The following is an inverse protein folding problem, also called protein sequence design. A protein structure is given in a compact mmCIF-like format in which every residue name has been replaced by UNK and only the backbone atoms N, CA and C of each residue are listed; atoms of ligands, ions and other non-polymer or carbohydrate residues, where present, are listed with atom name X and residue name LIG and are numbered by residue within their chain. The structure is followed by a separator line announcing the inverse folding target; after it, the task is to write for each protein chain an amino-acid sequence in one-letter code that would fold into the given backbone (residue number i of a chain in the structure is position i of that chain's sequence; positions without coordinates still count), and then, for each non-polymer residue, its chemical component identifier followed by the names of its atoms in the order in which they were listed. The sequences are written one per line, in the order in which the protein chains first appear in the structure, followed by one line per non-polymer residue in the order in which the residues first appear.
data_IF_351849618274
#
_entry.id   IF_351849618274
#
_cell.length_a   1.000
_cell.length_b   1.000
_cell.length_c   1.000
_cell.angle_alpha   90.00
_cell.angle_beta   90.00
_cell.angle_gamma   90.00
#
_symmetry.space_group_name_H-M   'P 1'
#
loop_
_entity.id
_entity.type
_entity.pdbx_description
1 polymer ?
#
# COMPACT_ATOMS: atom_id res chain seq x y z
N UNK A 1 -8.79 2.21 10.02
CA UNK A 1 -6.75 2.04 9.68
C UNK A 1 -5.99 3.10 9.98
N UNK A 2 -6.76 3.87 10.76
CA UNK A 2 -5.26 5.35 10.94
C UNK A 2 -3.93 4.66 11.44
N UNK A 3 -3.49 3.54 11.49
CA UNK A 3 -2.61 3.32 11.88
C UNK A 3 -1.72 2.66 10.74
N UNK A 4 -1.98 2.48 9.95
CA UNK A 4 -1.54 2.81 8.16
C UNK A 4 -0.55 3.69 7.65
N UNK A 5 -1.01 5.34 8.73
CA UNK A 5 -0.37 6.19 8.25
C UNK A 5 -0.22 6.34 7.25
N UNK A 6 -0.94 6.35 6.54
CA UNK A 6 -1.10 7.22 4.84
C UNK A 6 -1.75 8.33 4.60
N UNK A 7 -1.46 8.87 3.40
CA UNK A 7 -1.57 10.43 3.21
C UNK A 7 -2.64 11.06 3.66
N UNK A 8 -3.68 10.27 2.63
CA UNK A 8 -5.27 10.50 2.84
C UNK A 8 -5.86 10.86 4.26
N UNK A 9 -5.49 9.85 4.95
CA UNK A 9 -5.77 9.65 6.22
C UNK A 9 -5.33 10.83 7.29
N UNK A 10 -4.15 10.87 7.21
CA UNK A 10 -3.54 11.77 7.75
C UNK A 10 -4.08 13.46 7.16
N UNK A 11 -4.25 13.91 6.12
CA UNK A 11 -5.05 15.07 5.86
C UNK A 11 -6.45 14.99 5.99
N UNK A 12 -6.87 13.99 6.10
CA UNK A 12 -8.31 14.12 6.23
C UNK A 12 -8.77 13.94 7.82
N UNK A 13 -7.51 13.75 8.26
CA UNK A 13 -7.68 13.72 10.27
C UNK A 13 -7.25 15.09 10.28
N UNK A 14 -6.13 16.08 9.72
CA UNK A 14 -6.25 17.19 9.71
C UNK A 14 -7.29 18.40 9.21
N UNK A 15 -7.72 17.83 8.33
CA UNK A 15 -8.99 19.04 7.36
C UNK A 15 -10.83 18.94 8.84
N UNK A 16 -10.11 17.52 9.08
CA UNK A 16 -12.13 16.89 10.18
C UNK A 16 -11.31 18.14 11.40
N UNK A 17 -10.61 17.94 11.67
CA UNK A 17 -10.25 18.58 13.15
C UNK A 17 -10.33 20.14 12.83
N UNK A 18 -9.29 20.87 11.98
CA UNK A 18 -9.85 22.01 11.60
C UNK A 18 -11.29 22.75 11.42
N UNK A 19 -11.79 21.63 10.16
CA UNK A 19 -13.33 22.19 10.15
C UNK A 19 -14.09 22.07 11.63
N UNK A 20 -13.90 20.77 12.81
CA UNK A 20 -14.52 20.69 13.73
C UNK A 20 -14.19 22.72 14.51
N UNK A 21 -13.53 22.78 14.49
CA UNK A 21 -12.86 23.92 15.61
C UNK A 21 -13.62 25.56 14.46
N UNK A 22 -13.73 25.65 13.32
CA UNK A 22 -13.55 26.89 12.95
C UNK A 22 -15.38 26.39 12.13
N UNK A 23 -15.70 25.72 11.75
CA UNK A 23 -17.55 25.98 11.69
C UNK A 23 -18.14 24.93 11.84
N UNK A 24 -17.32 23.77 12.10
CA UNK A 24 -18.29 22.68 12.83
C UNK A 24 -18.12 21.98 13.91
N UNK A 25 -18.70 22.58 14.99
CA UNK A 25 -18.14 22.68 16.51
C UNK A 25 -19.18 21.22 17.10
N UNK A 26 -19.89 20.77 16.32
CA UNK A 26 -20.18 19.35 16.59
C UNK A 26 -20.55 18.29 15.94
N UNK A 27 -19.27 18.24 14.83
CA UNK A 27 -18.50 17.05 14.03
C UNK A 27 -17.85 16.21 15.46
N UNK A 28 -17.73 14.43 15.49
CA UNK A 28 -17.50 14.01 16.12
C UNK A 28 -16.58 13.34 15.26
N UNK A 29 -15.24 13.34 15.81
CA UNK A 29 -14.27 12.29 15.24
C UNK A 29 -13.82 10.89 15.82
N UNK A 30 -14.01 9.95 15.07
CA UNK A 30 -13.63 8.40 15.49
C UNK A 30 -12.68 8.35 14.73
N UNK A 31 -11.15 7.80 15.46
CA UNK A 31 -9.73 7.67 14.74
C UNK A 31 -10.09 5.90 15.36
N UNK A 32 -9.98 4.51 14.12
CA UNK A 32 -10.07 4.02 14.29
C UNK A 32 -8.72 3.47 13.77
N UNK A 33 -8.10 2.42 15.30
CA UNK A 33 -7.02 1.73 15.03
C UNK A 33 -6.97 0.25 15.30
N UNK A 34 -6.09 -0.58 14.20
CA UNK A 34 -5.96 -1.72 15.02
C UNK A 34 -4.45 -2.10 15.65
N UNK A 35 -3.82 -0.91 15.98
CA UNK A 35 -2.44 -1.62 17.05
C UNK A 35 -2.79 -0.56 18.43
N UNK A 36 -2.01 -1.15 19.34
CA UNK A 36 -2.38 -0.25 20.83
C UNK A 36 -1.60 0.97 20.97
N UNK A 37 -0.61 1.33 20.14
CA UNK A 37 0.15 2.26 20.31
C UNK A 37 -0.90 3.67 19.65
N UNK A 38 -1.29 4.41 20.77
CA UNK A 38 -2.13 5.83 20.05
C UNK A 38 -1.68 6.77 20.24
N UNK A 39 -0.58 6.65 21.07
CA UNK A 39 -0.03 8.35 21.89
C UNK A 39 0.46 9.22 20.46
N UNK A 40 0.73 8.98 19.14
CA UNK A 40 0.94 9.68 18.32
C UNK A 40 -0.71 10.18 17.86
N UNK A 41 -1.37 9.54 17.61
CA UNK A 41 -3.34 10.34 17.57
C UNK A 41 -3.64 11.29 18.52
N UNK A 42 -2.84 10.56 20.09
CA UNK A 42 -3.47 11.49 21.00
C UNK A 42 -2.99 12.99 21.28
N UNK A 43 -1.38 12.28 20.71
CA UNK A 43 -1.28 14.24 20.25
C UNK A 43 -2.24 15.27 19.66
N UNK A 44 -2.65 14.69 18.39
CA UNK A 44 -3.02 15.36 17.71
C UNK A 44 -5.07 15.60 18.07
N UNK A 45 -5.23 14.72 18.74
CA UNK A 45 -6.84 14.64 19.03
C UNK A 45 -6.81 15.32 20.59
N UNK A 46 -5.51 15.17 21.57
CA UNK A 46 -5.74 15.74 22.33
C UNK A 46 -5.74 14.63 23.52
N UNK A 47 -5.02 14.91 24.84
CA UNK A 47 -4.45 14.11 25.74
C UNK A 47 -5.35 13.53 26.43
N UNK A 48 -6.38 14.00 26.76
CA UNK A 48 -7.99 13.87 27.29
C UNK A 48 -8.35 12.98 26.54
N UNK A 49 -8.34 12.86 24.88
CA UNK A 49 -9.56 11.82 24.42
C UNK A 49 -9.78 10.69 24.77
N UNK A 50 -10.75 9.97 25.24
CA UNK A 50 -11.23 9.13 25.26
C UNK A 50 -10.81 7.73 24.54
N UNK A 51 -9.80 6.92 24.93
CA UNK A 51 -9.53 5.69 24.34
C UNK A 51 -10.51 4.28 24.81
N UNK A 52 -11.15 3.84 23.47
CA UNK A 52 -12.03 2.43 23.63
C UNK A 52 -10.99 1.43 23.50
N UNK A 53 -10.43 0.15 24.09
CA UNK A 53 -9.85 -0.63 23.86
C UNK A 53 -10.97 -1.76 23.49
N UNK A 54 -10.71 -2.49 22.07
CA UNK A 54 -11.73 -3.48 22.04
C UNK A 54 -10.68 -5.06 21.88
N UNK A 55 -10.37 -5.70 22.94
CA UNK A 55 -9.31 -7.11 22.96
C UNK A 55 -10.17 -8.08 22.63
N UNK A 56 -9.43 -8.18 20.64
CA UNK A 56 -9.83 -9.23 19.93
C UNK A 56 -9.41 -10.66 21.28
N UNK A 57 -9.92 -12.11 20.72
CA UNK A 57 -9.72 -13.19 21.20
C UNK A 57 -8.06 -13.83 20.22
N UNK A 58 -7.45 -13.25 20.89
CA UNK A 58 -5.66 -14.28 20.44
C UNK A 58 -5.75 -14.81 20.98
N UNK A 59 -5.39 -16.21 20.13
CA UNK A 59 -4.87 -17.38 21.00
C UNK A 59 -3.02 -17.21 20.98
N UNK A 60 -2.37 -17.57 21.50
CA UNK A 60 -0.59 -17.35 21.57
C UNK A 60 -0.29 -17.83 20.35
N UNK A 61 0.75 -17.38 19.87
CA UNK A 61 1.63 -17.20 18.78
C UNK A 61 3.32 -17.63 19.30
N UNK A 62 3.60 -19.09 18.81
CA UNK A 62 4.62 -19.31 19.09
C UNK A 62 5.96 -18.48 18.00
N UNK A 63 7.05 -17.71 18.05
CA UNK A 63 8.25 -17.20 16.98
C UNK A 63 9.36 -18.08 16.93
N UNK A 64 9.36 -18.58 15.50
CA UNK A 64 10.47 -19.37 15.19
C UNK A 64 11.39 -18.10 14.24
N UNK A 65 12.59 -17.76 14.54
CA UNK A 65 13.36 -17.48 14.20
C UNK A 65 14.47 -18.65 13.43
N UNK A 66 14.31 -18.03 11.83
CA UNK A 66 14.75 -18.81 10.79
C UNK A 66 16.24 -18.01 9.89
N UNK A 67 16.67 -16.98 10.30
CA UNK A 67 17.49 -16.24 9.75
C UNK A 67 18.33 -17.02 7.99
N UNK A 68 18.15 -16.56 7.34
CA UNK A 68 19.23 -16.52 6.15
C UNK A 68 20.34 -16.83 6.27
N UNK A 69 21.22 -17.54 5.30
CA UNK A 69 22.49 -17.76 5.02
C UNK A 69 23.25 -16.13 4.38
N UNK A 70 23.93 -15.94 4.34
CA UNK A 70 24.38 -14.90 3.68
C UNK A 70 24.48 -14.15 1.87
N UNK A 71 24.25 -15.77 1.50
CA UNK A 71 24.46 -16.08 0.36
C UNK A 71 23.13 -16.19 -0.24
N UNK A 72 21.66 -16.63 0.98
CA UNK A 72 20.80 -16.98 0.22
C UNK A 72 20.04 -15.82 -0.01
N UNK A 73 18.93 -16.35 -1.36
CA UNK A 73 18.50 -15.23 -1.81
C UNK A 73 17.01 -15.04 -1.16
N UNK A 74 16.43 -14.21 -0.59
CA UNK A 74 15.27 -13.97 -0.22
C UNK A 74 14.21 -14.84 -0.38
N UNK A 75 13.54 -15.02 -1.70
CA UNK A 75 12.88 -15.36 -2.26
C UNK A 75 12.76 -16.98 -2.32
N UNK A 76 13.98 -17.64 -2.52
CA UNK A 76 14.00 -18.95 -2.39
C UNK A 76 14.36 -19.60 -0.95
N UNK A 77 15.29 -18.86 0.07
CA UNK A 77 15.06 -18.65 1.38
C UNK A 77 13.40 -18.78 1.88
N UNK A 78 12.89 -18.37 1.69
CA UNK A 78 11.20 -17.93 2.20
C UNK A 78 10.70 -18.82 1.79
N UNK A 79 10.90 -19.65 0.09
CA UNK A 79 10.16 -20.99 -0.32
C UNK A 79 10.94 -22.01 0.50
N UNK A 80 11.64 -21.98 0.58
CA UNK A 80 12.52 -23.20 1.20
C UNK A 80 11.39 -23.48 3.04
N UNK A 81 11.66 -22.21 3.83
CA UNK A 81 11.21 -22.16 5.02
C UNK A 81 9.40 -22.30 5.05
N UNK A 82 9.20 -22.29 3.96
CA UNK A 82 7.48 -22.60 3.64
C UNK A 82 7.24 -23.99 3.82
N UNK A 83 8.32 -24.46 3.08
CA UNK A 83 8.31 -26.35 3.03
C UNK A 83 8.87 -27.18 4.17
N UNK A 84 9.32 -26.39 5.44
CA UNK A 84 9.75 -26.62 6.28
C UNK A 84 8.64 -26.62 7.12
N UNK A 85 7.85 -25.13 7.48
CA UNK A 85 6.89 -24.95 8.10
C UNK A 85 5.77 -26.18 7.59
N UNK A 86 5.37 -26.27 6.19
CA UNK A 86 3.99 -27.47 5.91
C UNK A 86 4.74 -28.73 6.71
N UNK A 87 5.84 -29.22 7.17
CA UNK A 87 6.41 -30.18 7.50
C UNK A 87 6.48 -30.48 9.34
N UNK A 88 6.78 -29.39 9.82
CA UNK A 88 6.89 -29.05 11.04
C UNK A 88 4.92 -28.92 11.55
N UNK A 89 4.33 -28.39 10.86
CA UNK A 89 3.16 -28.05 11.48
C UNK A 89 1.74 -28.12 10.68
N UNK A 90 0.93 -28.19 11.78
CA UNK A 90 -0.38 -28.61 10.73
C UNK A 90 -1.29 -27.36 10.47
N UNK A 91 -2.42 -27.03 9.68
CA UNK A 91 -3.24 -26.19 8.85
C UNK A 91 -2.40 -25.29 7.97
N UNK A 92 -2.98 -24.16 7.34
CA UNK A 92 -2.86 -23.06 6.61
C UNK A 92 -1.72 -22.16 6.57
N UNK A 93 -0.95 -21.98 5.59
CA UNK A 93 -0.11 -21.25 5.83
C UNK A 93 -0.21 -20.10 4.94
N UNK A 94 0.33 -18.38 5.74
CA UNK A 94 0.11 -17.36 5.20
C UNK A 94 1.22 -17.11 4.81
N UNK A 95 2.24 -16.48 3.88
CA UNK A 95 3.65 -16.00 3.65
C UNK A 95 3.27 -14.29 3.30
N UNK A 96 4.04 -14.04 3.65
CA UNK A 96 4.35 -12.53 3.68
C UNK A 96 5.65 -12.10 2.52
N UNK A 97 5.22 -11.55 1.77
CA UNK A 97 6.13 -11.16 0.29
C UNK A 97 5.79 -9.68 0.01
N UNK A 98 7.18 -8.87 -0.70
CA UNK A 98 7.32 -7.76 -1.06
C UNK A 98 6.86 -7.14 -1.60
N UNK A 99 6.18 -8.67 -2.59
CA UNK A 99 5.80 -7.70 -3.95
C UNK A 99 5.20 -8.77 -5.42
N UNK A 100 4.10 -9.23 -5.75
CA UNK A 100 3.58 -9.60 -6.96
C UNK A 100 4.73 -10.43 -7.57
N UNK A 101 5.82 -9.95 -8.04
CA UNK A 101 7.35 -10.38 -8.48
C UNK A 101 7.72 -11.52 -7.52
N UNK A 102 8.11 -11.20 -6.53
CA UNK A 102 8.55 -12.31 -5.19
C UNK A 102 7.38 -13.27 -5.03
N UNK A 103 6.16 -13.07 -5.38
CA UNK A 103 5.49 -14.11 -5.19
C UNK A 103 5.01 -15.16 -6.06
N UNK A 104 4.92 -14.84 -7.52
CA UNK A 104 5.08 -15.90 -8.48
C UNK A 104 6.04 -16.16 -8.80
N UNK A 105 7.25 -15.99 -8.29
CA UNK A 105 8.88 -16.35 -8.25
C UNK A 105 8.68 -17.55 -6.87
N UNK A 106 8.03 -17.38 -5.68
CA UNK A 106 7.76 -18.20 -4.87
C UNK A 106 7.05 -19.24 -5.19
N UNK A 107 5.68 -18.97 -5.42
CA UNK A 107 4.81 -19.70 -6.27
C UNK A 107 5.30 -20.95 -7.34
N UNK A 108 6.09 -20.06 -8.14
CA UNK A 108 6.51 -21.28 -8.99
C UNK A 108 7.59 -22.16 -8.70
N UNK A 109 8.59 -21.62 -7.46
CA UNK A 109 9.20 -22.68 -6.61
C UNK A 109 8.96 -23.93 -5.62
N UNK A 110 7.43 -23.28 -4.94
CA UNK A 110 6.25 -24.00 -4.40
C UNK A 110 5.81 -25.17 -5.01
N UNK A 111 5.34 -24.94 -6.12
CA UNK A 111 4.48 -26.20 -6.80
C UNK A 111 5.46 -27.54 -6.96
N UNK A 112 6.75 -27.05 -7.34
CA UNK A 112 7.45 -28.35 -7.45
C UNK A 112 7.61 -29.08 -6.28
N UNK A 113 7.91 -28.25 -4.99
CA UNK A 113 8.77 -28.57 -4.06
C UNK A 113 7.59 -29.01 -3.02
N UNK A 114 6.53 -28.99 -2.93
CA UNK A 114 5.06 -28.98 -2.05
C UNK A 114 4.31 -30.44 -2.17
N UNK A 115 3.39 -31.40 -1.57
CA UNK A 115 2.96 -32.24 -1.91
C UNK A 115 1.51 -32.26 -2.65
N UNK A 116 1.28 -32.82 -3.35
CA UNK A 116 -0.04 -32.86 -3.78
C UNK A 116 -1.80 -32.33 -3.42
N UNK A 117 -1.54 -32.55 -2.14
CA UNK A 117 -2.37 -32.10 -1.51
C UNK A 117 -2.48 -30.32 -0.23
N UNK A 118 -1.12 -30.04 -1.16
CA UNK A 118 -1.22 -28.80 -0.75
C UNK A 118 -1.63 -27.67 -1.65
N UNK A 119 -2.24 -27.10 -1.67
CA UNK A 119 -2.88 -25.71 -3.00
C UNK A 119 -1.71 -24.52 -2.51
N UNK A 120 -1.43 -23.56 -3.51
CA UNK A 120 -0.69 -22.30 -3.63
C UNK A 120 -1.38 -21.53 -4.29
N UNK A 121 -1.69 -20.50 -3.46
CA UNK A 121 -2.52 -19.41 -4.02
C UNK A 121 -1.65 -17.85 -3.90
N UNK A 122 -1.65 -16.59 -4.77
CA UNK A 122 -1.37 -15.54 -4.98
C UNK A 122 -2.25 -15.16 -4.20
N UNK A 123 -1.92 -13.48 -2.98
CA UNK A 123 -2.64 -12.85 -2.83
C UNK A 123 -2.28 -11.56 -2.74
N UNK A 124 -2.18 -10.65 -4.14
CA UNK A 124 -1.86 -9.45 -4.01
C UNK A 124 -2.91 -8.37 -4.50
N UNK A 125 -2.73 -7.22 -4.17
CA UNK A 125 -3.71 -6.18 -4.98
C UNK A 125 -3.63 -6.01 -6.36
N UNK A 126 -2.61 -6.21 -7.08
CA UNK A 126 -2.30 -6.90 -8.68
C UNK A 126 -3.63 -7.41 -9.25
N UNK A 127 -4.29 -8.69 -8.60
CA UNK A 127 -5.15 -9.48 -8.64
C UNK A 127 -6.60 -9.19 -8.66
N UNK A 128 -7.62 -9.60 -9.64
CA UNK A 128 -8.83 -9.56 -9.98
C UNK A 128 -9.44 -10.07 -8.54
N UNK A 129 -10.70 -9.74 -8.37
CA UNK A 129 -11.51 -9.72 -7.19
C UNK A 129 -11.58 -11.59 -7.16
N UNK A 130 -11.93 -12.16 -8.08
CA UNK A 130 -11.91 -13.72 -8.28
C UNK A 130 -11.20 -14.57 -7.82
N UNK A 131 -9.72 -13.83 -8.42
CA UNK A 131 -8.33 -14.43 -7.53
C UNK A 131 -8.32 -14.31 -6.06
N UNK A 132 -8.26 -12.93 -5.56
CA UNK A 132 -8.49 -12.78 -4.09
C UNK A 132 -9.58 -13.42 -3.56
N UNK A 133 -10.72 -13.17 -3.99
CA UNK A 133 -11.49 -14.37 -3.54
C UNK A 133 -11.13 -15.75 -2.96
N UNK A 134 -10.82 -16.53 -4.14
CA UNK A 134 -10.29 -18.06 -3.87
C UNK A 134 -9.06 -18.26 -3.29
N UNK A 135 -8.26 -16.91 -3.26
CA UNK A 135 -6.62 -17.26 -2.69
C UNK A 135 -7.47 -16.66 -0.86
N UNK A 136 -8.84 -16.29 -0.83
CA UNK A 136 -9.46 -16.72 0.86
C UNK A 136 -10.57 -17.85 1.28
N UNK A 137 -10.95 -18.36 0.03
CA UNK A 137 -12.05 -19.40 0.62
C UNK A 137 -11.05 -20.95 1.39
N UNK A 138 -11.96 -20.81 2.08
CA UNK A 138 -11.26 -22.20 2.96
C UNK A 138 -11.24 -23.46 2.50
N UNK A 139 -9.80 -24.23 2.54
CA UNK A 139 -9.24 -25.38 1.73
C UNK A 139 -10.17 -26.71 1.59
N UNK A 140 -10.79 -27.17 0.86
CA UNK A 140 -11.59 -28.49 1.12
C UNK A 140 -10.77 -29.78 2.25
N UNK A 141 -11.67 -30.51 2.49
CA UNK A 141 -11.35 -31.86 3.58
C UNK A 141 -10.47 -32.39 3.15
N UNK A 142 -9.68 -32.25 4.02
CA UNK A 142 -7.83 -32.90 3.56
C UNK A 142 -6.59 -32.38 2.51
N UNK A 143 -7.21 -30.85 2.59
CA UNK A 143 -6.56 -30.29 1.76
C UNK A 143 -5.79 -29.04 2.76
N UNK A 144 -4.67 -28.74 2.86
CA UNK A 144 -3.90 -27.30 2.54
C UNK A 144 -3.87 -25.99 2.37
N UNK A 145 -3.58 -25.57 2.36
CA UNK A 145 -3.20 -23.92 1.84
C UNK A 145 -1.64 -23.26 1.66
N UNK A 146 -1.21 -22.69 0.93
CA UNK A 146 -0.23 -21.86 1.03
C UNK A 146 -0.69 -20.43 0.20
N UNK A 147 -0.73 -19.14 1.13
CA UNK A 147 -1.50 -17.83 0.66
C UNK A 147 -0.02 -16.84 0.48
N UNK A 148 0.25 -16.94 -0.69
CA UNK A 148 1.46 -15.75 -0.83
C UNK A 148 1.37 -14.28 -0.93
N UNK A 149 0.82 -13.79 -0.07
CA UNK A 149 0.79 -12.21 -0.08
C UNK A 149 1.55 -11.34 0.10
N UNK A 150 1.05 -9.84 -0.13
CA UNK A 150 1.83 -8.45 0.19
C UNK A 150 1.25 -8.44 1.70
N UNK A 151 1.47 -7.20 1.96
CA UNK A 151 1.06 -6.26 3.50
C UNK A 151 -0.45 -6.22 3.43
N UNK A 152 -1.33 -6.87 1.97
CA UNK A 152 -2.89 -6.52 2.14
C UNK A 152 -3.24 -7.94 2.64
N UNK A 153 -2.63 -8.64 3.49
CA UNK A 153 -3.11 -9.52 4.27
C UNK A 153 -2.83 -9.48 6.11
N UNK A 154 -2.43 -7.73 5.99
CA UNK A 154 -1.79 -7.46 7.23
C UNK A 154 -3.08 -6.91 7.76
N UNK A 155 -3.57 -5.94 7.67
CA UNK A 155 -4.90 -5.43 8.24
C UNK A 155 -6.02 -5.68 7.66
N UNK A 156 -6.21 -5.93 6.51
CA UNK A 156 -7.65 -5.96 6.04
C UNK A 156 -8.29 -7.23 5.43
N UNK A 157 -7.72 -8.40 5.47
CA UNK A 157 -7.87 -9.72 5.31
C UNK A 157 -7.63 -10.99 6.28
N UNK A 158 -9.11 -11.59 6.44
CA UNK A 158 -8.96 -12.91 6.98
C UNK A 158 -9.26 -14.01 6.22
N UNK A 159 -8.07 -14.77 5.74
CA UNK A 159 -7.82 -16.01 5.71
C UNK A 159 -7.92 -16.99 6.44
N UNK A 160 -9.33 -17.54 5.89
CA UNK A 160 -9.80 -18.83 7.17
C UNK A 160 -8.94 -20.16 7.00
N UNK A 161 -8.58 -20.44 8.56
CA UNK A 161 -7.83 -21.65 8.80
C UNK A 161 -6.13 -21.56 9.08
N UNK A 162 -5.77 -20.23 8.73
CA UNK A 162 -4.68 -20.17 8.91
C UNK A 162 -4.20 -19.99 10.68
N UNK A 163 -2.95 -20.71 10.88
CA UNK A 163 -1.95 -21.57 11.59
C UNK A 163 -1.00 -20.84 11.99
N UNK A 164 0.04 -20.83 10.65
CA UNK A 164 1.23 -20.78 10.41
C UNK A 164 1.77 -19.48 9.99
N UNK A 165 2.49 -18.71 10.43
CA UNK A 165 3.00 -17.41 9.11
C UNK A 165 4.53 -17.67 8.98
N UNK A 166 4.83 -17.59 7.56
CA UNK A 166 6.02 -17.20 7.29
C UNK A 166 6.12 -15.29 6.86
N UNK A 167 6.93 -15.26 7.26
CA UNK A 167 7.44 -13.46 7.20
C UNK A 167 8.64 -13.51 6.75
N UNK A 168 8.88 -13.08 5.37
CA UNK A 168 10.15 -12.87 4.70
C UNK A 168 11.04 -11.72 5.37
N UNK A 169 9.87 -11.00 6.08
CA UNK A 169 10.31 -9.52 6.57
C UNK A 169 11.05 -8.45 5.68
N UNK A 170 10.40 -8.36 4.41
CA UNK A 170 10.37 -7.02 3.41
C UNK A 170 9.06 -6.62 3.41
N UNK A 171 8.69 -5.63 2.80
CA UNK A 171 7.77 -4.56 2.19
C UNK A 171 8.13 -3.55 1.45
N UNK A 172 7.23 -3.71 0.63
CA UNK A 172 7.77 -2.39 -0.60
C UNK A 172 6.96 -1.41 -0.53
N UNK A 173 7.48 -0.18 -0.09
CA UNK A 173 6.96 1.39 -0.36
C UNK A 173 7.34 1.96 -1.01
N UNK A 174 6.30 3.27 -1.12
CA UNK A 174 7.16 4.63 -1.96
C UNK A 174 7.58 5.11 -1.43
N UNK A 175 8.74 5.54 -2.41
CA UNK A 175 9.85 6.85 -2.05
C UNK A 175 9.75 7.67 -2.93
N UNK A 176 9.74 8.83 -2.89
CA UNK A 176 10.06 10.18 -3.45
C UNK A 176 11.73 10.63 -3.13
N UNK A 177 11.69 10.22 -4.78
CA UNK A 177 12.93 11.10 -5.15
C UNK A 177 13.76 12.68 -5.62
N UNK A 178 13.62 13.20 -4.79
CA UNK A 178 13.64 15.05 -4.56
C UNK A 178 14.39 16.00 -5.83
N UNK A 179 15.29 14.63 -6.12
CA UNK A 179 16.19 14.93 -7.09
C UNK A 179 15.62 14.90 -8.49
N UNK A 180 15.07 13.95 -8.69
CA UNK A 180 14.27 13.32 -10.09
C UNK A 180 13.21 13.86 -10.42
N UNK A 181 12.14 14.45 -8.96
CA UNK A 181 11.10 14.88 -8.95
C UNK A 181 9.94 13.43 -9.17
N UNK A 182 10.36 12.20 -8.85
CA UNK A 182 9.66 11.33 -9.24
C UNK A 182 9.61 10.14 -8.06
N UNK A 183 8.29 9.52 -7.87
CA UNK A 183 8.54 8.26 -6.77
C UNK A 183 8.59 7.07 -7.20
N UNK A 184 9.34 6.15 -6.37
CA UNK A 184 10.07 5.06 -7.19
C UNK A 184 9.48 4.07 -5.55
N UNK A 185 9.50 2.78 -6.21
CA UNK A 185 9.49 1.86 -5.12
C UNK A 185 10.46 1.36 -4.77
N UNK A 186 10.79 1.20 -3.37
CA UNK A 186 11.77 0.77 -2.09
C UNK A 186 11.68 -0.50 -1.59
N UNK A 187 11.94 -1.75 -1.69
CA UNK A 187 12.18 -2.78 -1.01
C UNK A 187 12.78 -2.18 0.59
N UNK A 188 12.18 -2.53 1.79
CA UNK A 188 12.59 -2.31 2.75
C UNK A 188 12.63 -3.33 3.87
N UNK A 189 12.87 -3.10 5.46
CA UNK A 189 12.23 -4.37 5.88
C UNK A 189 11.48 -3.90 6.73
N UNK A 190 10.68 -4.36 7.01
CA UNK A 190 9.54 -4.31 8.10
C UNK A 190 9.65 -4.02 9.37
N UNK A 191 8.25 -3.01 9.52
CA UNK A 191 8.92 -2.33 11.14
C UNK A 191 8.46 -3.86 12.03
N UNK A 192 8.54 -3.95 13.85
CA UNK A 192 8.62 -4.43 14.26
C UNK A 192 6.88 -4.30 14.67
N UNK A 193 6.43 -3.35 14.89
CA UNK A 193 4.54 -3.13 15.09
C UNK A 193 3.84 -4.41 13.64
N UNK A 194 4.17 -4.27 12.53
CA UNK A 194 4.26 -4.71 11.40
C UNK A 194 4.40 -6.31 11.42
N UNK A 195 5.77 -7.04 11.69
CA UNK A 195 6.05 -8.40 11.84
C UNK A 195 5.08 -8.80 12.99
N UNK A 196 4.37 -8.19 14.05
CA UNK A 196 3.97 -8.79 15.20
C UNK A 196 2.34 -8.93 14.77
N UNK A 197 1.52 -7.62 13.85
CA UNK A 197 0.33 -7.93 13.26
C UNK A 197 0.50 -8.89 12.45
N UNK A 198 1.35 -9.19 11.01
CA UNK A 198 1.38 -10.58 10.47
C UNK A 198 1.98 -11.98 11.24
N UNK A 199 2.47 -11.58 12.57
CA UNK A 199 2.14 -12.76 13.38
C UNK A 199 1.21 -13.12 13.91
N UNK A 200 0.24 -11.91 14.44
CA UNK A 200 -1.02 -12.11 14.79
C UNK A 200 -2.23 -13.05 13.94
N UNK A 201 -1.59 -12.50 12.97
CA UNK A 201 -2.76 -13.75 11.79
C UNK A 201 -2.40 -15.24 12.06
N UNK A 202 -1.63 -15.55 12.51
CA UNK A 202 -1.29 -17.12 12.92
C UNK A 202 -2.24 -17.46 14.30
N UNK A 203 -2.61 -16.87 15.06
CA UNK A 203 -3.86 -16.81 16.55
C UNK A 203 -4.84 -16.60 16.02
N UNK A 204 -5.00 -16.18 15.23
CA UNK A 204 -6.71 -15.86 14.95
C UNK A 204 -8.33 -16.68 15.51
N UNK A 205 -7.66 -17.83 15.00
CA UNK A 205 -8.76 -19.18 15.76
C UNK A 205 -8.47 -20.07 16.37
N UNK A 206 -6.90 -20.19 16.74
CA UNK A 206 -6.56 -21.52 17.10
C UNK A 206 -5.14 -20.69 17.73
N UNK A 207 -4.04 -21.86 18.22
CA UNK A 207 -2.63 -21.16 19.12
C UNK A 207 -1.86 -21.72 17.92
N UNK A 208 -1.48 -20.82 17.27
CA UNK A 208 0.01 -20.91 15.58
C UNK A 208 1.02 -20.43 16.00
N UNK A 209 1.62 -20.49 14.98
CA UNK A 209 3.32 -20.19 15.11
C UNK A 209 3.38 -19.16 13.75
N UNK A 210 4.35 -18.17 14.01
CA UNK A 210 4.86 -17.45 12.87
C UNK A 210 6.91 -17.69 12.84
N UNK A 211 7.07 -18.33 11.65
CA UNK A 211 8.22 -17.97 11.06
C UNK A 211 8.98 -16.98 10.40
N UNK A 212 9.87 -16.44 11.25
CA UNK A 212 10.63 -14.93 10.88
C UNK A 212 11.94 -15.31 10.23
N UNK A 213 11.94 -14.58 8.95
CA UNK A 213 13.16 -14.95 8.33
C UNK A 213 14.19 -14.54 8.79
N UNK A 214 14.53 -13.53 9.46
CA UNK A 214 15.49 -13.09 10.50
C UNK A 214 15.65 -13.34 11.67
N UNK A 215 16.93 -12.47 12.42
CA UNK A 215 17.23 -13.34 13.24
C UNK A 215 16.65 -12.34 14.35
N UNK A 216 16.79 -12.78 15.34
CA UNK A 216 16.24 -12.28 17.06
C UNK A 216 17.11 -11.03 17.43
N UNK A 217 18.10 -10.97 17.09
CA UNK A 217 19.06 -10.20 16.95
C UNK A 217 18.39 -8.73 16.10
N UNK A 218 18.39 -9.08 14.64
CA UNK A 218 18.03 -8.29 13.63
C UNK A 218 16.50 -7.17 14.09
N UNK A 219 15.57 -8.26 14.73
CA UNK A 219 14.44 -7.94 15.19
C UNK A 219 14.46 -6.59 16.26
N UNK A 220 15.45 -6.71 16.79
CA UNK A 220 15.98 -5.82 18.01
C UNK A 220 16.43 -4.02 16.94
N UNK A 221 16.92 -4.37 16.51
CA UNK A 221 17.50 -3.08 15.52
C UNK A 221 16.45 -2.63 14.22
N UNK A 222 15.10 -3.43 14.27
CA UNK A 222 14.10 -3.02 13.09
C UNK A 222 13.40 -2.14 13.89
N UNK A 223 12.75 -0.88 13.19
CA UNK A 223 12.14 0.30 13.69
C UNK A 223 10.89 -0.14 14.36
N UNK A 224 10.58 0.18 15.27
CA UNK A 224 9.00 0.33 16.00
C UNK A 224 8.13 0.41 15.18
N UNK A 225 7.58 1.60 13.95
CA UNK A 225 6.22 1.41 13.46
C UNK A 225 7.17 1.80 11.71
N UNK A 226 6.41 1.96 10.95
CA UNK A 226 6.18 2.62 9.46
C UNK A 226 6.51 4.29 9.80
N UNK A 227 7.16 4.57 9.39
CA UNK A 227 7.36 6.18 8.75
C UNK A 227 5.97 6.33 8.12
N UNK A 228 5.56 7.61 8.88
CA UNK A 228 4.34 8.32 7.64
C UNK A 228 4.57 8.39 6.52
N UNK A 229 3.40 8.04 5.84
CA UNK A 229 3.64 8.45 3.96
C UNK A 229 4.26 9.68 3.88
N UNK A 230 3.74 10.68 4.52
CA UNK A 230 3.62 12.30 4.35
C UNK A 230 5.10 12.82 4.59
N UNK A 231 6.07 11.70 4.91
CA UNK A 231 7.53 12.12 5.21
C UNK A 231 8.40 11.56 3.98
N UNK A 232 7.19 10.69 3.02
CA UNK A 232 8.33 9.72 2.15
C UNK A 232 7.50 9.92 0.76
N UNK A 233 6.21 10.67 0.33
CA UNK A 233 5.83 10.87 -1.27
C UNK A 233 5.40 12.06 -1.42
N UNK A 234 5.48 12.48 -2.69
CA UNK A 234 5.76 13.59 -3.41
C UNK A 234 4.18 14.19 -2.89
N UNK A 235 4.64 15.33 -2.39
CA UNK A 235 3.81 16.36 -1.89
C UNK A 235 2.77 17.84 -2.42
N UNK A 236 3.05 16.66 -4.07
CA UNK A 236 2.34 18.14 -5.02
C UNK A 236 1.12 17.96 -5.09
N UNK A 237 0.46 17.07 -5.08
CA UNK A 237 -1.50 16.77 -4.34
C UNK A 237 -2.23 17.08 -3.18
N UNK A 238 -0.81 17.35 -2.06
CA UNK A 238 -1.19 17.73 -1.26
C UNK A 238 -1.29 19.02 -0.90
N UNK A 239 0.09 19.79 -1.62
CA UNK A 239 -0.29 21.22 -1.98
C UNK A 239 -1.12 21.96 -2.31
N UNK A 240 -1.86 21.08 -3.63
CA UNK A 240 -3.33 21.54 -4.23
C UNK A 240 -4.66 21.23 -3.23
N UNK A 241 -4.65 20.42 -2.22
CA UNK A 241 -5.91 20.74 -1.71
C UNK A 241 -5.60 21.63 -0.55
N UNK A 242 -4.21 21.73 0.32
CA UNK A 242 -4.08 22.41 1.15
C UNK A 242 -4.23 24.15 0.70
N UNK A 243 -4.04 24.55 -0.57
CA UNK A 243 -4.36 26.07 -0.99
C UNK A 243 -5.53 25.85 -1.41
N UNK A 244 -6.60 25.00 -1.61
CA UNK A 244 -7.95 24.72 -1.92
C UNK A 244 -8.80 25.42 -0.26
N UNK A 245 -8.48 24.16 0.64
CA UNK A 245 -8.79 24.48 1.46
C UNK A 245 -8.39 25.86 2.28
N UNK A 246 -7.22 26.31 2.38
CA UNK A 246 -6.83 27.64 2.88
C UNK A 246 -6.25 28.08 4.28
N UNK A 247 -6.47 27.23 5.16
CA UNK A 247 -6.26 27.23 6.09
C UNK A 247 -4.51 26.87 6.32
N UNK A 248 -3.75 27.85 6.80
CA UNK A 248 -2.11 27.40 6.57
C UNK A 248 -1.89 26.07 7.15
N UNK A 249 -0.40 25.13 6.31
CA UNK A 249 -0.63 24.27 7.09
C UNK A 249 -0.08 24.08 8.72
N UNK A 250 0.90 25.22 8.82
CA UNK A 250 1.16 25.20 10.04
C UNK A 250 0.09 25.53 11.66
N UNK A 251 -1.10 25.86 10.95
CA UNK A 251 -2.00 26.01 11.72
C UNK A 251 -2.72 24.68 12.12
N UNK A 252 -2.86 24.01 10.87
CA UNK A 252 -3.40 22.49 11.21
C UNK A 252 -3.11 21.42 11.84
N UNK A 253 -3.24 20.70 12.89
CA UNK A 253 -3.37 19.42 13.36
C UNK A 253 -2.64 18.31 12.51
N UNK A 254 -1.46 18.30 12.53
CA UNK A 254 -0.93 16.89 11.78
C UNK A 254 0.04 16.11 12.68
N UNK A 255 -0.42 14.43 12.81
CA UNK A 255 0.19 13.58 13.50
C UNK A 255 1.83 13.66 13.54
N UNK A 256 2.19 13.63 11.77
CA UNK A 256 3.57 13.97 11.80
C UNK A 256 3.27 14.97 10.61
N UNK A 257 3.97 16.20 10.74
CA UNK A 257 3.65 17.82 10.12
C UNK A 257 4.69 17.51 8.53
N UNK A 258 4.13 17.97 7.19
CA UNK A 258 4.44 17.66 5.82
C UNK A 258 5.89 18.06 5.93
N UNK A 259 7.15 17.26 5.15
CA UNK A 259 8.05 18.05 5.25
C UNK A 259 8.43 19.28 4.24
N UNK A 260 9.16 20.13 5.43
CA UNK A 260 8.76 21.41 4.64
C UNK A 260 9.28 21.69 3.29
N UNK A 261 10.63 21.13 2.99
CA UNK A 261 11.42 21.28 1.61
C UNK A 261 10.59 20.50 0.69
N UNK A 262 10.25 19.22 0.99
CA UNK A 262 9.22 18.51 -0.44
C UNK A 262 7.66 19.02 -0.32
N UNK A 263 7.27 19.61 0.70
CA UNK A 263 6.11 20.82 0.51
C UNK A 263 6.18 21.99 -0.40
N UNK A 264 7.23 22.38 0.14
CA UNK A 264 7.49 23.58 -1.13
C UNK A 264 8.22 23.13 -2.38
N UNK A 265 8.94 22.02 -2.71
CA UNK A 265 8.74 21.37 -4.08
C UNK A 265 7.87 21.36 -4.44
N UNK A 266 6.76 20.81 -3.89
CA UNK A 266 5.09 21.06 -5.09
C UNK A 266 4.13 21.95 -4.98
N UNK A 267 4.67 23.11 -3.86
CA UNK A 267 4.41 24.23 -4.68
C UNK A 267 4.95 24.53 -5.41
N UNK A 268 5.98 24.68 -5.65
CA UNK A 268 6.69 25.40 -6.58
C UNK A 268 6.42 24.50 -8.00
N UNK A 269 6.11 23.39 -8.10
CA UNK A 269 5.76 22.78 -9.15
C UNK A 269 4.37 23.34 -9.76
N UNK A 270 3.49 23.59 -8.37
CA UNK A 270 2.08 23.94 -8.84
C UNK A 270 2.38 25.50 -9.43
N UNK A 271 2.78 25.88 -9.07
CA UNK A 271 3.23 27.78 -9.36
C UNK A 271 3.55 27.32 -10.75
N UNK A 272 4.59 26.42 -11.37
CA UNK A 272 5.25 26.10 -12.50
C UNK A 272 3.87 26.00 -13.20
N UNK A 273 2.99 24.70 -13.31
CA UNK A 273 1.94 24.44 -13.76
C UNK A 273 0.51 25.29 -13.81
N UNK A 274 0.88 26.26 -13.44
CA UNK A 274 0.06 27.81 -13.11
C UNK A 274 -1.52 27.56 -12.44
N UNK A 275 -1.54 26.25 -11.58
CA UNK A 275 -2.25 25.86 -10.14
C UNK A 275 -2.34 27.15 -9.32
N UNK A 276 -1.30 27.16 -8.95
CA UNK A 276 -0.88 28.02 -8.03
C UNK A 276 -0.40 29.70 -8.35
N UNK A 277 -0.58 30.75 -7.98
CA UNK A 277 -0.12 32.15 -7.82
C UNK A 277 1.15 32.36 -7.14
N UNK A 278 1.38 33.95 -7.47
CA UNK A 278 3.04 34.41 -6.71
C UNK A 278 2.51 34.08 -4.75
N UNK A 279 1.26 34.20 -4.43
CA UNK A 279 1.14 34.18 -3.35
C UNK A 279 0.96 32.96 -2.51
N UNK A 280 0.99 31.34 -3.28
CA UNK A 280 0.80 30.12 -3.16
C UNK A 280 -0.53 30.16 -3.40
N UNK A 281 -1.73 30.62 -3.95
CA UNK A 281 -3.25 30.53 -3.79
C UNK A 281 -4.07 29.98 -4.99
N UNK A 282 -4.62 29.08 -4.56
CA UNK A 282 -5.30 28.43 -5.47
C UNK A 282 -6.08 28.79 -7.03
N UNK A 283 -5.08 28.92 -8.03
CA UNK A 283 -6.14 29.75 -8.96
C UNK A 283 -7.67 29.33 -10.00
N UNK A 284 -8.16 29.13 -10.67
CA UNK A 284 -9.04 28.92 -11.55
C UNK A 284 -8.57 27.59 -12.41
N UNK A 285 -7.68 27.85 -12.84
CA UNK A 285 -6.36 26.30 -13.13
C UNK A 285 -6.53 25.11 -11.83
N UNK A 286 -6.05 25.71 -11.00
CA UNK A 286 -5.56 25.06 -9.84
C UNK A 286 -6.84 24.43 -9.54
N UNK A 287 -8.32 24.80 -9.45
CA UNK A 287 -9.35 24.74 -9.23
C UNK A 287 -10.12 23.49 -9.59
N UNK A 288 -9.66 23.91 -11.14
CA UNK A 288 -9.77 22.65 -12.24
C UNK A 288 -9.46 21.35 -12.38
N UNK A 289 -8.06 21.42 -11.83
CA UNK A 289 -7.07 20.46 -11.48
C UNK A 289 -7.49 20.04 -10.79
N UNK A 290 -7.81 20.02 -9.54
CA UNK A 290 -8.50 19.31 -8.23
C UNK A 290 -10.00 18.63 -8.39
N UNK A 291 -10.42 19.43 -9.59
CA UNK A 291 -11.77 18.10 -9.63
C UNK A 291 -11.21 16.86 -10.56
N UNK A 292 -10.28 16.88 -10.59
CA UNK A 292 -9.80 15.68 -11.46
C UNK A 292 -9.00 14.56 -10.20
N UNK A 293 -9.41 13.36 -10.56
CA UNK A 293 -8.84 12.39 -9.92
C UNK A 293 -7.03 11.88 -10.40
N UNK A 294 -6.56 12.85 -10.22
CA UNK A 294 -5.43 12.25 -11.01
C UNK A 294 -4.10 13.23 -10.33
N UNK A 295 -3.00 12.73 -10.32
CA UNK A 295 -1.79 13.61 -10.12
C UNK A 295 -1.92 14.85 -10.49
N UNK A 296 -1.15 16.47 -10.01
CA UNK A 296 -1.38 17.73 -10.72
C UNK A 296 -0.84 17.86 -12.05
N UNK A 297 0.25 17.03 -12.25
CA UNK A 297 1.02 17.12 -13.46
C UNK A 297 -0.17 16.09 -14.56
N UNK A 298 -0.98 15.49 -14.73
CA UNK A 298 -1.64 14.59 -15.49
C UNK A 298 -2.88 15.58 -15.48
N UNK A 299 -3.69 16.26 -14.46
CA UNK A 299 -4.77 16.77 -14.35
C UNK A 299 -4.00 18.03 -14.81
N UNK A 300 -3.13 18.78 -14.68
CA UNK A 300 -3.03 20.16 -15.55
C UNK A 300 -2.33 19.76 -17.14
N UNK A 301 -2.29 18.44 -17.56
CA UNK A 301 -2.33 17.83 -18.87
C UNK A 301 -3.89 18.16 -19.38
N UNK A 302 -4.79 17.38 -18.41
CA UNK A 302 -6.44 17.34 -19.15
C UNK A 302 -6.76 18.91 -19.16
N UNK A 303 -6.96 19.96 -18.08
CA UNK A 303 -7.36 20.81 -18.06
C UNK A 303 -6.37 22.03 -19.23
N UNK A 304 -5.22 21.94 -19.51
CA UNK A 304 -4.75 23.02 -20.63
C UNK A 304 -5.27 22.31 -21.67
N UNK A 305 -5.43 21.21 -22.07
CA UNK A 305 -5.53 20.37 -23.49
C UNK A 305 -6.94 21.40 -23.88
N UNK A 306 -6.86 21.64 -25.57
CA UNK A 306 -7.75 22.08 -26.67
C UNK A 306 -8.47 20.98 -26.22
N UNK A 307 -10.27 21.82 -26.75
CA UNK A 307 -11.27 20.70 -26.68
C UNK A 307 -11.04 19.78 -27.81
N UNK A 308 -10.42 19.88 -28.63
CA UNK A 308 -10.22 18.78 -29.32
C UNK A 308 -9.33 17.80 -29.26
N UNK A 309 -8.54 18.02 -27.85
CA UNK A 309 -7.44 16.84 -27.97
C UNK A 309 -7.62 16.33 -26.17
N UNK A 310 -8.86 16.91 -25.76
CA UNK A 310 -9.07 16.72 -24.14
C UNK A 310 -9.59 15.10 -24.08
N UNK A 311 -10.40 14.57 -24.79
CA UNK A 311 -10.80 12.97 -24.86
C UNK A 311 -9.11 12.54 -24.62
N UNK A 312 -8.32 12.71 -26.05
CA UNK A 312 -7.29 11.89 -25.73
C UNK A 312 -5.92 11.93 -24.35
N UNK A 313 -5.96 13.71 -24.02
CA UNK A 313 -5.81 13.61 -22.40
C UNK A 313 -5.96 12.62 -21.53
N UNK A 314 -7.47 12.49 -21.49
CA UNK A 314 -7.78 11.85 -20.29
C UNK A 314 -7.50 10.75 -20.61
N UNK A 315 -7.93 10.00 -21.98
CA UNK A 315 -7.12 8.60 -21.72
C UNK A 315 -5.25 8.16 -21.70
N UNK A 316 -4.78 9.29 -21.83
CA UNK A 316 -3.01 9.41 -21.51
C UNK A 316 -3.45 9.49 -20.23
N UNK A 317 -4.37 10.28 -19.20
CA UNK A 317 -3.95 10.32 -17.79
C UNK A 317 -4.77 9.19 -17.38
N UNK A 318 -5.73 8.24 -18.19
CA UNK A 318 -6.29 7.30 -17.14
C UNK A 318 -5.06 6.38 -17.42
N UNK A 319 -4.48 6.08 -18.74
CA UNK A 319 -3.12 5.19 -18.61
C UNK A 319 -2.13 5.16 -17.67
N UNK A 320 -1.87 6.44 -17.51
CA UNK A 320 -0.70 6.93 -16.64
C UNK A 320 -0.43 6.46 -15.31
N UNK A 321 -2.20 6.39 -14.73
CA UNK A 321 -2.43 6.51 -13.42
C UNK A 321 -3.04 5.47 -13.49
N UNK A 322 -3.54 4.45 -14.36
CA UNK A 322 -4.13 3.04 -14.03
C UNK A 322 -2.81 1.76 -13.99
N UNK A 323 -3.54 0.44 -14.43
CA UNK A 323 -2.29 -0.69 -14.34
C UNK A 323 -2.33 -0.54 -16.01
N UNK A 324 -1.15 -1.26 -16.52
CA UNK A 324 -0.45 -0.94 -17.71
C UNK A 324 -1.67 -2.20 -18.84
N UNK A 325 -2.55 -1.27 -19.74
CA UNK A 325 -2.95 -2.25 -20.43
C UNK A 325 -2.84 -3.32 -20.88
N UNK A 326 -1.37 -4.11 -20.84
CA UNK A 326 -0.83 -4.97 -21.64
C UNK A 326 -0.40 -6.29 -20.05
N UNK A 327 -0.71 -7.36 -20.95
CA UNK A 327 -0.45 -8.66 -19.82
C UNK A 327 1.24 -9.03 -20.60
N UNK A 328 2.17 -9.33 -19.33
CA UNK A 328 3.41 -9.62 -19.35
C UNK A 328 4.48 -8.70 -18.17
N UNK A 329 5.67 -9.29 -19.03
CA UNK A 329 6.75 -9.00 -18.04
C UNK A 329 6.88 -7.52 -18.38
N UNK A 330 7.14 -6.55 -17.12
CA UNK A 330 7.55 -5.16 -17.99
C UNK A 330 8.17 -4.68 -18.98
N UNK A 331 9.38 -6.06 -18.80
CA UNK A 331 10.74 -5.99 -19.81
C UNK A 331 10.23 -6.20 -21.26
N UNK A 332 9.29 -7.36 -21.02
CA UNK A 332 8.70 -7.57 -22.32
C UNK A 332 7.80 -7.26 -23.24
N UNK A 333 7.22 -6.03 -22.42
CA UNK A 333 6.08 -5.10 -23.30
C UNK A 333 6.69 -3.87 -23.66
N UNK A 334 6.13 -3.49 -24.88
CA UNK A 334 6.61 -2.16 -26.05
C UNK A 334 6.41 -1.17 -24.98
N UNK A 335 7.34 0.05 -25.06
CA UNK A 335 7.28 1.15 -24.09
C UNK A 335 6.40 2.12 -24.78
N UNK A 336 6.19 1.98 -25.97
CA UNK A 336 5.05 2.63 -26.68
C UNK A 336 3.65 3.06 -25.97
N UNK A 337 3.67 4.40 -25.82
CA UNK A 337 2.15 4.88 -24.97
C UNK A 337 1.11 5.32 -26.19
N UNK A 338 1.71 4.97 -27.61
CA UNK A 338 0.89 5.63 -28.79
C UNK A 338 0.12 4.53 -28.93
N UNK A 339 0.38 3.19 -28.75
CA UNK A 339 0.13 1.61 -28.91
C UNK A 339 -0.85 1.29 -28.07
N UNK A 340 -0.93 1.85 -26.62
CA UNK A 340 -1.50 1.57 -25.60
C UNK A 340 -3.06 2.28 -25.65
N UNK A 341 -2.58 3.76 -26.42
CA UNK A 341 -3.82 4.40 -26.54
C UNK A 341 -4.86 3.85 -27.60
N UNK A 342 -3.91 3.43 -28.51
CA UNK A 342 -4.87 2.79 -29.77
C UNK A 342 -5.33 1.82 -29.22
N UNK A 343 -5.09 0.67 -28.44
CA UNK A 343 -5.66 -0.36 -28.13
C UNK A 343 -6.78 0.45 -26.79
N UNK A 344 -6.79 1.16 -26.61
CA UNK A 344 -7.99 1.94 -25.38
C UNK A 344 -8.53 2.16 -26.01
N UNK A 345 -8.64 3.08 -27.47
CA UNK A 345 -9.16 3.49 -28.29
C UNK A 345 -9.92 2.07 -29.37
N UNK A 346 -9.81 1.20 -29.27
CA UNK A 346 -10.46 -0.19 -29.74
C UNK A 346 -9.73 -1.02 -30.82
N UNK A 347 -8.48 -0.95 -30.60
CA UNK A 347 -7.54 -1.54 -31.70
C UNK A 347 -7.30 -2.79 -31.23
N UNK A 348 -7.42 -3.75 -31.03
CA UNK A 348 -6.87 -5.33 -31.39
C UNK A 348 -5.09 -5.09 -31.17
N UNK A 349 -4.74 -5.89 -30.17
CA UNK A 349 -3.66 -6.74 -29.65
C UNK A 349 -3.28 -7.54 -28.85
N UNK A 350 -2.48 -8.65 -29.15
CA UNK A 350 -2.67 -9.98 -28.87
C UNK A 350 -1.85 -9.68 -27.02
N UNK A 351 -1.29 -8.91 -26.27
CA UNK A 351 -1.14 -8.73 -25.37
C UNK A 351 -2.51 -8.33 -24.41
N UNK A 352 -3.04 -7.88 -24.90
CA UNK A 352 -4.12 -6.38 -24.36
C UNK A 352 -4.90 -7.15 -23.52
N UNK A 353 -4.65 -7.12 -22.09
CA UNK A 353 -5.72 -7.26 -21.09
C UNK A 353 -6.91 -6.14 -21.29
N UNK A 354 -8.10 -7.17 -22.04
CA UNK A 354 -9.42 -6.75 -22.02
C UNK A 354 -10.40 -5.97 -20.88
N UNK A 355 -9.56 -6.33 -19.42
CA UNK A 355 -10.30 -5.94 -18.86
C UNK A 355 -9.62 -4.82 -18.33
N UNK A 356 -8.22 -4.71 -17.95
CA UNK A 356 -7.50 -3.21 -17.95
C UNK A 356 -7.86 -2.13 -18.57
N UNK A 357 -7.81 -2.92 -20.16
CA UNK A 357 -8.59 -1.93 -21.12
C UNK A 357 -10.08 -1.19 -21.23
N UNK A 358 -10.81 -2.23 -20.47
CA UNK A 358 -12.30 -1.43 -20.16
C UNK A 358 -12.30 -0.79 -18.83
N UNK A 359 -11.16 -0.65 -18.08
CA UNK A 359 -11.03 -0.05 -16.63
C UNK A 359 -11.20 1.18 -17.08
N UNK A 360 -9.68 1.90 -18.07
CA UNK A 360 -9.39 2.66 -18.95
C UNK A 360 -10.18 3.57 -19.63
#
# INVERSE_FOLDING_TARGET
EVHERNLPTDLGLALALDARDAVRPDLRVLAMSATPDTKGLLKVLGADTPVATSDGRLHPVDIVWAPMGKQDRPVEACAALVVRALREQAGSVLVFLPGIGEIRRAQSLLEGAVTPDVDVYPLAGALTQAEQDHALQPSPHGRRRVVLSTDIAESSLTVDGVRVVVDAGLARVPRFDQRTGMSRLTTVSTSRASADQRAGRAGRTEPGVAYRLWSKLEQGTRRAHLEAEITQVDLAGLALELAAWGTPTGELRWADPPPGRTLQQGVELLTRLGALDGDARITATGRAMLGLPLHPRLAHMVVAAAPADRALACVIGALLDERDVFRGRPDELPADLALRVCVVCGQSHDRADGRDVRRV
#
